data_IF_584269708966
#
_entry.id   IF_584269708966
#
_cell.length_a   1.000
_cell.length_b   1.000
_cell.length_c   1.000
_cell.angle_alpha   90.00
_cell.angle_beta   90.00
_cell.angle_gamma   90.00
#
_symmetry.space_group_name_H-M   'P 1'
#
loop_
_entity.id
_entity.type
_entity.pdbx_description
1 polymer ?
#
# COMPACT_ATOMS: atom_id res chain seq x y z
N UNK A 1 -2.47 7.20 -19.09
CA UNK A 1 -3.25 8.16 -17.70
C UNK A 1 -2.10 8.43 -16.76
N UNK A 2 -1.99 9.83 -16.54
CA UNK A 2 -1.23 9.74 -15.38
C UNK A 2 -2.11 9.52 -13.93
N UNK A 3 -1.24 8.80 -13.22
CA UNK A 3 -1.44 8.11 -11.92
C UNK A 3 -2.39 9.74 -11.16
N UNK A 4 -2.16 10.36 -11.29
CA UNK A 4 -3.05 11.68 -10.68
C UNK A 4 -4.32 11.81 -11.15
N UNK A 5 -4.81 11.59 -12.27
CA UNK A 5 -5.89 11.55 -12.35
C UNK A 5 -6.59 10.60 -12.46
N UNK A 6 -6.52 9.61 -11.66
CA UNK A 6 -6.85 7.97 -11.04
C UNK A 6 -8.09 8.75 -10.24
N UNK A 7 -9.19 8.63 -10.32
CA UNK A 7 -10.38 8.56 -9.43
C UNK A 7 -9.79 8.39 -7.88
N UNK A 8 -10.10 6.97 -7.61
CA UNK A 8 -9.65 6.09 -6.30
C UNK A 8 -8.19 6.72 -5.52
N UNK A 9 -7.12 7.02 -6.59
CA UNK A 9 -5.62 8.36 -5.59
C UNK A 9 -6.65 9.22 -5.29
N UNK A 10 -7.17 10.49 -6.12
CA UNK A 10 -7.87 11.50 -5.15
C UNK A 10 -8.90 10.93 -4.00
N UNK A 11 -9.54 10.03 -4.18
CA UNK A 11 -10.43 9.44 -2.61
C UNK A 11 -9.41 9.02 -1.77
N UNK A 12 -8.00 8.48 -2.13
CA UNK A 12 -7.32 7.94 -0.99
C UNK A 12 -6.35 9.24 -0.16
N UNK A 13 -6.42 10.32 -1.36
CA UNK A 13 -5.62 11.68 -0.43
C UNK A 13 -6.71 12.43 0.32
N UNK A 14 -7.91 12.02 0.17
CA UNK A 14 -8.56 12.86 1.09
C UNK A 14 -9.02 11.97 2.49
N UNK A 15 -8.85 10.58 2.70
CA UNK A 15 -9.24 10.15 3.85
C UNK A 15 -8.58 10.45 4.53
N UNK A 16 -9.28 10.77 6.17
CA UNK A 16 -9.04 10.77 7.26
C UNK A 16 -9.75 10.32 8.19
N UNK A 17 -8.93 10.16 9.59
CA UNK A 17 -10.00 9.30 10.58
C UNK A 17 -9.61 7.37 10.09
N UNK A 18 -10.47 6.75 10.66
CA UNK A 18 -10.82 5.29 11.02
C UNK A 18 -12.02 5.22 9.76
N UNK A 19 -11.61 5.18 8.61
CA UNK A 19 -12.01 4.71 7.13
C UNK A 19 -12.21 3.22 6.66
N UNK A 20 -13.12 2.79 6.29
CA UNK A 20 -12.43 1.39 5.84
C UNK A 20 -12.65 1.71 4.35
N UNK A 21 -11.96 0.90 3.27
CA UNK A 21 -12.32 1.03 1.99
C UNK A 21 -12.03 -0.70 1.49
N UNK A 22 -12.90 -1.01 0.36
CA UNK A 22 -12.88 -2.55 -0.54
C UNK A 22 -12.30 -1.79 -2.31
N UNK A 23 -11.08 -2.54 -2.41
CA UNK A 23 -10.95 -2.29 -3.15
C UNK A 23 -11.25 -4.03 -4.58
N UNK A 24 -12.11 -3.08 -5.57
CA UNK A 24 -12.60 -4.41 -6.60
C UNK A 24 -11.78 -4.56 -7.57
N UNK A 25 -10.54 -5.17 -8.28
CA UNK A 25 -10.03 -4.75 -9.95
C UNK A 25 -10.01 -6.62 -10.35
N UNK A 26 -9.71 -5.87 -11.46
CA UNK A 26 -9.46 -7.33 -12.61
C UNK A 26 -7.94 -7.01 -12.93
N UNK A 27 -7.03 -6.29 -12.96
CA UNK A 27 -5.63 -5.88 -13.36
C UNK A 27 -4.76 -5.47 -12.07
N UNK A 28 -4.06 -6.05 -11.04
CA UNK A 28 -3.05 -6.09 -10.27
C UNK A 28 -2.56 -5.20 -10.59
N UNK A 29 -2.06 -4.04 -11.11
CA UNK A 29 -1.50 -3.11 -11.40
C UNK A 29 -2.36 -2.25 -10.87
N UNK A 30 -3.28 -1.54 -11.00
CA UNK A 30 -4.22 -1.04 -10.19
C UNK A 30 -4.19 -1.34 -8.62
N UNK A 31 -4.16 -2.62 -8.16
CA UNK A 31 -4.08 -3.06 -6.68
C UNK A 31 -3.20 -1.94 -6.27
N UNK A 32 -1.99 -2.56 -7.16
CA UNK A 32 -0.26 -2.06 -6.80
C UNK A 32 -0.21 -0.52 -6.25
N UNK A 33 -0.94 0.07 -7.35
CA UNK A 33 -1.00 1.54 -7.40
C UNK A 33 -1.46 2.10 -6.32
N UNK A 34 -2.96 1.66 -5.76
CA UNK A 34 -3.73 2.10 -4.57
C UNK A 34 -3.20 1.39 -3.53
N UNK A 35 -2.31 0.61 -3.18
CA UNK A 35 -2.00 -0.20 -2.09
C UNK A 35 -0.58 0.53 -2.00
N UNK A 36 0.31 1.55 -2.86
CA UNK A 36 1.57 1.90 -2.72
C UNK A 36 0.94 3.52 -2.39
N UNK A 37 -0.39 4.11 -2.86
CA UNK A 37 -0.78 5.43 -2.40
C UNK A 37 -1.01 5.28 -0.89
N UNK A 38 -1.97 3.94 -0.84
CA UNK A 38 -2.66 4.44 0.69
C UNK A 38 -1.49 4.35 1.71
N UNK A 39 -0.13 3.63 1.63
CA UNK A 39 0.69 3.10 2.54
C UNK A 39 1.93 4.29 2.52
N UNK A 40 1.45 5.20 1.27
CA UNK A 40 2.77 6.55 1.12
C UNK A 40 1.92 7.29 2.15
N UNK A 41 0.50 7.57 1.80
CA UNK A 41 -0.09 8.46 2.39
C UNK A 41 -0.53 8.39 3.92
N UNK A 42 -0.11 7.21 4.76
CA UNK A 42 -0.15 6.79 6.07
C UNK A 42 1.35 7.02 6.71
N UNK A 43 2.55 6.12 5.97
CA UNK A 43 3.78 6.98 6.26
C UNK A 43 4.03 8.10 6.19
N UNK A 44 3.75 9.01 5.69
CA UNK A 44 3.89 10.49 5.08
C UNK A 44 3.08 11.17 6.43
N UNK A 45 2.31 10.88 6.71
CA UNK A 45 1.50 10.81 7.91
C UNK A 45 1.82 10.70 9.52
N UNK A 46 3.49 9.62 9.14
CA UNK A 46 4.14 9.34 10.18
C UNK A 46 3.11 7.96 10.72
N UNK A 47 1.94 7.60 10.19
CA UNK A 47 1.20 6.45 10.66
C UNK A 47 2.10 5.17 10.39
N UNK A 48 1.64 3.78 11.45
CA UNK A 48 1.97 2.62 11.07
C UNK A 48 1.24 1.90 10.48
N UNK A 49 2.00 1.16 8.76
CA UNK A 49 1.29 0.66 7.98
C UNK A 49 1.41 -0.88 8.43
N UNK A 50 0.68 -1.56 8.26
CA UNK A 50 0.47 -3.24 8.14
C UNK A 50 -0.02 -3.44 7.24
N UNK A 51 0.76 -4.65 6.15
CA UNK A 51 -0.08 -5.67 5.23
C UNK A 51 -0.15 -6.55 5.21
N UNK A 52 -1.06 -7.81 5.09
CA UNK A 52 -1.33 -9.09 5.14
C UNK A 52 -1.12 -9.25 4.02
N UNK A 53 -0.94 -10.34 3.15
CA UNK A 53 -1.04 -10.59 1.86
C UNK A 53 -0.45 -12.20 1.40
N UNK A 54 -0.82 -12.54 0.94
CA UNK A 54 -0.36 -14.55 0.18
C UNK A 54 0.73 -14.12 -0.70
N UNK A 55 1.15 -12.89 -0.88
CA UNK A 55 2.42 -12.95 -1.60
C UNK A 55 3.70 -12.66 -0.89
N UNK A 56 4.87 -13.31 -1.47
CA UNK A 56 5.63 -13.24 -0.72
C UNK A 56 6.31 -11.90 -0.21
N UNK A 57 6.70 -11.79 1.04
CA UNK A 57 6.90 -9.85 1.08
C UNK A 57 8.18 -9.46 0.62
N UNK A 58 8.88 -9.68 0.25
CA UNK A 58 9.94 -9.04 -0.98
C UNK A 58 9.72 -9.11 -2.24
N UNK A 59 8.46 -9.50 -2.77
CA UNK A 59 7.64 -9.31 -3.73
C UNK A 59 6.61 -7.74 -3.54
N UNK A 60 6.47 -7.53 -2.52
CA UNK A 60 5.49 -6.63 -1.91
C UNK A 60 6.35 -5.11 -1.95
N UNK A 61 7.60 -5.70 -1.12
CA UNK A 61 8.30 -4.64 -0.92
C UNK A 61 8.87 -4.13 -2.40
N UNK A 62 9.45 -4.48 -2.92
CA UNK A 62 10.20 -4.33 -4.23
C UNK A 62 8.75 -3.45 -5.18
N UNK A 63 7.70 -3.79 -5.21
CA UNK A 63 6.28 -3.14 -5.72
C UNK A 63 6.63 -1.62 -5.14
N UNK A 64 6.43 -1.72 -3.72
CA UNK A 64 6.14 -0.44 -3.14
C UNK A 64 7.42 0.48 -3.16
N UNK A 65 8.93 -0.08 -3.09
CA UNK A 65 9.95 0.99 -3.54
C UNK A 65 10.07 1.18 -5.03
N UNK A 66 9.47 0.49 -5.84
CA UNK A 66 9.07 0.90 -7.20
C UNK A 66 8.14 2.19 -7.78
N UNK A 67 7.17 2.32 -6.53
CA UNK A 67 6.26 3.24 -6.32
C UNK A 67 7.18 4.68 -5.55
N UNK A 68 8.12 4.44 -5.27
CA UNK A 68 8.65 5.68 -4.89
C UNK A 68 8.64 5.51 -2.73
N UNK A 69 8.24 4.38 -1.99
CA UNK A 69 8.18 4.11 -0.94
C UNK A 69 9.80 3.90 -0.28
N UNK A 70 10.77 4.32 0.42
CA UNK A 70 11.49 4.17 0.98
C UNK A 70 11.40 2.96 2.46
N UNK A 71 10.90 1.57 1.35
CA UNK A 71 11.21 0.43 2.35
C UNK A 71 12.24 0.37 3.46
N UNK A 72 13.24 0.25 3.49
CA UNK A 72 14.21 -0.13 3.88
C UNK A 72 14.10 1.02 5.75
N UNK A 73 14.12 2.44 5.06
CA UNK A 73 13.76 3.22 6.25
C UNK A 73 12.89 3.08 7.23
N UNK A 74 11.51 3.07 6.17
CA UNK A 74 9.70 2.42 7.15
C UNK A 74 10.10 1.22 8.13
N UNK A 75 10.60 0.35 7.17
CA UNK A 75 11.09 -1.26 7.57
C UNK A 75 12.05 -0.64 9.21
N UNK A 76 12.85 -0.18 9.05
CA UNK A 76 13.68 0.31 10.04
C UNK A 76 13.12 0.59 11.31
N UNK A 77 12.27 1.48 11.19
CA UNK A 77 11.52 2.11 12.35
C UNK A 77 10.38 1.32 12.76
N UNK A 78 9.81 0.20 12.16
CA UNK A 78 8.73 -0.83 12.49
C UNK A 78 7.70 0.26 12.08
N UNK A 79 7.42 0.87 10.95
CA UNK A 79 6.46 1.69 10.68
C UNK A 79 5.62 1.11 9.43
N UNK A 80 6.83 0.35 8.75
CA UNK A 80 6.30 -0.89 7.75
C UNK A 80 6.18 -2.17 7.76
N UNK A 81 5.09 -2.84 7.86
CA UNK A 81 5.24 -4.47 8.09
C UNK A 81 4.86 -4.95 7.54
N UNK A 82 5.10 -6.04 6.94
CA UNK A 82 4.51 -6.78 5.68
C UNK A 82 4.68 -8.26 6.14
N UNK A 83 3.51 -8.73 6.44
CA UNK A 83 3.21 -10.66 6.76
C UNK A 83 2.27 -11.38 5.72
N UNK A 84 3.59 -12.28 5.30
CA UNK A 84 2.86 -13.40 4.84
C UNK A 84 1.60 -14.69 5.30
N UNK A 85 0.46 -14.26 4.62
CA UNK A 85 -0.13 -15.14 5.47
C UNK A 85 -0.70 -16.83 4.16
N UNK A 86 -0.49 -17.80 4.78
CA UNK A 86 -0.55 -18.95 4.20
C UNK A 86 -2.46 -18.38 4.04
N UNK A 87 -2.69 -19.17 2.99
CA UNK A 87 -3.77 -19.65 2.59
C UNK A 87 -4.64 -20.66 2.73
N UNK A 88 -5.32 -21.25 3.98
CA UNK A 88 -5.62 -22.28 4.54
C UNK A 88 -6.92 -22.52 3.29
N UNK A 89 -6.75 -23.50 2.46
CA UNK A 89 -7.67 -23.76 1.47
C UNK A 89 -8.81 -24.85 1.97
#
# INVERSE_FOLDING_TARGET
MEARDYRPVKLLDRLEGNNHIVLLYDRQEYADLIIARYFKNGLEKGESCIFFTADEPGTVERRLAASGIDVERYGKKNMLRIFHIERSD
#
